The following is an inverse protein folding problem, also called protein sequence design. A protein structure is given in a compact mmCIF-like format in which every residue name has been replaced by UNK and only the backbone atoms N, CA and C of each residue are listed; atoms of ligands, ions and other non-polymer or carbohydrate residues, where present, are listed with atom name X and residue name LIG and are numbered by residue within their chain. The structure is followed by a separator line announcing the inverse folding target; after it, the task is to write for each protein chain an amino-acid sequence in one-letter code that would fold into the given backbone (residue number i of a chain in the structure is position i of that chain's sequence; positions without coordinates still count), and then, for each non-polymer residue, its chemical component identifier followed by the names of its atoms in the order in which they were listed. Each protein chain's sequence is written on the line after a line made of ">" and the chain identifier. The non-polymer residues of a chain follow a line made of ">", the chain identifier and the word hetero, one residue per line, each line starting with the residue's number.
data_IF_537880743331
#
_entry.id   IF_537880743331
#
_cell.length_a   1.000
_cell.length_b   1.000
_cell.length_c   1.000
_cell.angle_alpha   90.00
_cell.angle_beta   90.00
_cell.angle_gamma   90.00
#
_symmetry.space_group_name_H-M   'P 1'
#
loop_
_entity.id
_entity.type
_entity.pdbx_description
1 polymer ?
#
# COMPACT_ATOMS: atom_id res chain seq x y z
N UNK A 1 7.93 -28.91 4.46
CA UNK A 1 7.65 -27.56 3.70
C UNK A 1 8.07 -28.54 2.28
N UNK A 2 7.18 -27.85 1.41
CA UNK A 2 6.44 -29.02 0.19
C UNK A 2 6.89 -27.97 -0.82
N UNK A 3 7.58 -29.38 -1.72
CA UNK A 3 7.77 -28.77 -3.22
C UNK A 3 6.97 -29.33 -4.42
N UNK A 4 7.00 -28.28 -4.90
CA UNK A 4 5.34 -29.01 -6.07
C UNK A 4 6.23 -28.95 -7.21
N UNK A 5 5.91 -29.86 -8.55
CA UNK A 5 6.35 -29.84 -9.64
C UNK A 5 5.41 -28.95 -10.45
N UNK A 6 5.60 -28.43 -11.64
CA UNK A 6 4.98 -27.65 -12.82
C UNK A 6 3.06 -28.38 -12.53
N UNK A 7 2.89 -28.97 -12.74
CA UNK A 7 1.20 -29.72 -12.74
C UNK A 7 0.81 -29.28 -11.51
N UNK A 8 1.41 -30.02 -10.10
CA UNK A 8 0.44 -29.77 -9.14
C UNK A 8 0.62 -28.35 -8.43
N UNK A 9 1.55 -27.84 -9.05
CA UNK A 9 1.51 -26.29 -8.86
C UNK A 9 0.31 -25.59 -9.86
N UNK A 10 -0.07 -26.14 -10.36
CA UNK A 10 -0.79 -25.50 -12.06
C UNK A 10 -2.45 -26.00 -10.93
N UNK A 11 -2.44 -27.25 -10.84
CA UNK A 11 -3.56 -27.90 -10.26
C UNK A 11 -3.99 -27.24 -8.75
N UNK A 12 -2.74 -26.72 -7.82
CA UNK A 12 -2.99 -25.86 -6.50
C UNK A 12 -3.46 -24.12 -7.27
N UNK A 13 -3.34 -23.98 -7.86
CA UNK A 13 -3.53 -22.66 -8.47
C UNK A 13 -5.11 -22.57 -9.43
N UNK A 14 -5.44 -23.49 -10.14
CA UNK A 14 -6.15 -24.06 -10.98
C UNK A 14 -6.23 -22.85 -12.09
N UNK A 15 -4.85 -22.96 -12.79
CA UNK A 15 -4.41 -22.67 -13.90
C UNK A 15 -4.22 -23.31 -14.54
N UNK A 16 -4.12 -23.31 -16.26
CA UNK A 16 -3.26 -24.19 -17.26
C UNK A 16 -1.96 -24.34 -16.62
N UNK A 17 -1.19 -25.67 -16.67
CA UNK A 17 -0.28 -25.61 -17.02
C UNK A 17 0.87 -24.88 -17.87
N UNK A 18 0.74 -24.68 -18.70
CA UNK A 18 1.53 -23.81 -19.77
C UNK A 18 1.48 -22.43 -19.31
N UNK A 19 -0.09 -21.84 -19.06
CA UNK A 19 -0.01 -20.40 -18.52
C UNK A 19 1.20 -20.44 -17.29
N UNK A 20 0.97 -21.20 -16.50
CA UNK A 20 1.74 -21.55 -15.45
C UNK A 20 2.99 -21.08 -15.58
N UNK A 21 3.61 -21.48 -16.28
CA UNK A 21 4.97 -21.62 -17.37
C UNK A 21 5.67 -20.76 -17.95
N UNK A 22 4.69 -20.02 -18.63
CA UNK A 22 4.52 -18.39 -18.91
C UNK A 22 4.77 -17.49 -18.13
N UNK A 23 4.04 -17.38 -16.92
CA UNK A 23 3.63 -16.65 -15.98
C UNK A 23 5.13 -16.89 -15.16
N UNK A 24 5.74 -18.13 -14.66
CA UNK A 24 6.95 -17.83 -14.11
C UNK A 24 8.18 -17.86 -15.07
N UNK A 25 8.35 -17.89 -15.77
CA UNK A 25 9.29 -16.96 -16.90
C UNK A 25 9.60 -15.98 -17.03
N UNK A 26 7.73 -15.56 -16.99
CA UNK A 26 8.26 -13.57 -16.78
C UNK A 26 8.35 -13.02 -15.51
N UNK A 27 9.05 -14.33 -14.30
CA UNK A 27 8.85 -14.01 -12.54
C UNK A 27 7.44 -13.25 -12.05
N UNK A 28 6.23 -13.29 -13.06
CA UNK A 28 5.51 -13.33 -12.43
C UNK A 28 5.00 -13.99 -11.01
N UNK A 29 4.91 -15.45 -11.24
CA UNK A 29 4.80 -16.52 -9.85
C UNK A 29 6.37 -16.64 -9.67
N UNK A 30 6.37 -16.86 -7.86
CA UNK A 30 7.45 -17.18 -7.60
C UNK A 30 8.04 -18.58 -8.07
N UNK A 31 8.83 -19.26 -8.77
CA UNK A 31 9.20 -20.64 -9.06
C UNK A 31 10.59 -20.40 -9.33
N UNK A 32 11.98 -21.52 -9.22
CA UNK A 32 12.96 -21.62 -9.25
C UNK A 32 12.69 -22.96 -10.24
N UNK A 33 13.92 -22.75 -11.08
CA UNK A 33 14.80 -23.51 -12.46
C UNK A 33 15.62 -24.74 -11.91
N UNK A 34 15.55 -25.53 -11.11
CA UNK A 34 16.24 -26.67 -11.10
C UNK A 34 16.70 -27.51 -11.85
N UNK A 35 17.74 -27.43 -12.30
CA UNK A 35 18.35 -28.56 -14.20
C UNK A 35 17.25 -27.50 -14.53
N UNK A 36 16.22 -29.17 -15.31
CA UNK A 36 15.60 -28.86 -16.20
C UNK A 36 13.92 -29.02 -16.35
N UNK A 37 13.95 -28.83 -14.58
CA UNK A 37 12.35 -28.68 -13.89
C UNK A 37 12.22 -27.56 -13.46
N UNK A 38 10.90 -26.59 -13.56
CA UNK A 38 10.72 -25.73 -12.21
C UNK A 38 9.85 -25.99 -11.08
N UNK A 39 10.17 -25.75 -9.95
CA UNK A 39 9.91 -26.21 -8.98
C UNK A 39 9.49 -24.79 -7.98
N UNK A 40 8.56 -25.18 -7.80
CA UNK A 40 7.54 -24.35 -6.93
C UNK A 40 7.66 -24.14 -5.37
N UNK A 41 7.86 -24.07 -4.33
CA UNK A 41 7.61 -23.68 -2.81
C UNK A 41 5.65 -23.66 -2.59
N UNK A 42 4.88 -24.42 -1.70
CA UNK A 42 3.75 -24.66 -1.58
C UNK A 42 3.83 -23.08 -1.04
N UNK A 43 4.49 -22.78 0.07
CA UNK A 43 4.52 -21.62 0.70
C UNK A 43 4.97 -20.32 0.05
N UNK A 44 5.30 -20.13 -1.09
CA UNK A 44 5.43 -19.09 -1.98
C UNK A 44 4.25 -19.09 -2.40
N UNK A 45 3.21 -19.77 -2.95
CA UNK A 45 2.55 -19.75 -3.78
C UNK A 45 1.40 -19.71 -2.74
N UNK A 46 1.69 -19.59 -1.89
CA UNK A 46 0.44 -19.00 -0.97
C UNK A 46 0.27 -18.00 -0.72
N UNK A 47 1.77 -17.21 -0.43
CA UNK A 47 2.39 -16.01 0.13
C UNK A 47 2.20 -15.00 -1.61
N UNK A 48 1.89 -16.03 -2.58
CA UNK A 48 1.80 -14.98 -3.95
C UNK A 48 -0.12 -14.62 -3.78
N UNK A 49 -0.45 -16.03 -3.52
CA UNK A 49 -1.97 -15.52 -3.72
C UNK A 49 -2.82 -14.83 -2.32
N UNK A 50 -1.67 -14.63 -1.26
CA UNK A 50 -2.47 -13.76 -0.11
C UNK A 50 -2.04 -12.66 -1.07
N UNK A 51 -0.83 -11.95 -1.59
CA UNK A 51 -0.42 -10.76 -2.24
C UNK A 51 -1.69 -9.95 -3.13
N UNK A 52 -1.92 -11.06 -3.74
CA UNK A 52 -3.26 -10.94 -4.87
C UNK A 52 -4.67 -10.16 -3.68
N UNK A 53 -5.07 -10.52 -2.97
CA UNK A 53 -5.71 -10.15 -1.62
C UNK A 53 -5.79 -8.94 -1.05
N UNK A 54 -4.14 -8.40 -0.77
CA UNK A 54 -3.72 -7.12 -0.41
C UNK A 54 -3.76 -5.95 -1.18
N UNK A 55 -3.35 -6.26 -2.43
CA UNK A 55 -3.52 -5.42 -3.71
C UNK A 55 -4.68 -5.06 -3.96
N UNK A 56 -5.89 -5.52 -3.43
CA UNK A 56 -7.34 -5.57 -3.80
C UNK A 56 -8.08 -4.78 -2.79
N UNK A 57 -7.79 -5.19 -1.35
CA UNK A 57 -8.26 -4.63 -0.50
C UNK A 57 -7.51 -2.87 -0.31
N UNK A 58 -6.51 -2.98 -0.50
CA UNK A 58 -5.92 -1.56 -1.07
C UNK A 58 -6.54 -0.46 -2.43
N UNK A 59 -7.32 -1.50 -3.22
CA UNK A 59 -7.93 -0.37 -4.02
C UNK A 59 -9.38 0.96 -3.50
N UNK A 60 -8.91 0.67 -1.60
CA UNK A 60 -9.19 1.67 -0.97
C UNK A 60 -8.57 2.78 -0.95
N UNK A 61 -7.47 2.19 -0.18
CA UNK A 61 -6.38 2.94 -0.12
C UNK A 61 -4.96 2.99 -1.50
N UNK A 62 -5.54 3.21 -2.24
CA UNK A 62 -4.92 4.66 -3.69
C UNK A 62 -3.96 5.34 -2.42
N UNK A 63 -2.57 4.94 -2.47
CA UNK A 63 -1.63 6.16 -1.79
C UNK A 63 -1.36 7.24 -3.07
N UNK A 64 -2.79 7.76 -2.86
CA UNK A 64 -2.68 9.45 -3.83
C UNK A 64 -0.70 9.61 -3.95
N UNK A 65 -0.38 9.49 -5.19
CA UNK A 65 0.88 10.15 -4.84
C UNK A 65 0.54 11.64 -4.75
N UNK A 66 0.83 12.56 -3.94
CA UNK A 66 0.73 13.67 -3.36
C UNK A 66 2.04 14.53 -4.73
N UNK A 67 2.23 14.33 -6.23
CA UNK A 67 2.51 15.02 -7.13
C UNK A 67 1.12 15.52 -7.66
N UNK A 68 0.97 16.47 -7.49
CA UNK A 68 -0.26 17.37 -8.41
C UNK A 68 0.94 17.40 -9.81
N UNK A 69 0.05 17.07 -11.10
CA UNK A 69 0.39 17.49 -12.11
C UNK A 69 0.12 18.50 -12.58
N UNK A 70 -0.46 19.63 -11.69
CA UNK A 70 -0.13 20.86 -12.26
C UNK A 70 0.73 21.76 -11.75
N UNK A 71 2.04 21.16 -12.05
CA UNK A 71 3.07 22.24 -10.77
C UNK A 71 3.24 23.31 -12.05
N UNK A 72 2.78 23.45 -12.78
CA UNK A 72 2.83 24.76 -14.02
C UNK A 72 1.86 25.32 -13.48
N UNK A 73 0.91 25.60 -12.48
CA UNK A 73 0.12 26.53 -12.19
C UNK A 73 0.92 27.75 -11.45
N UNK A 74 1.10 29.17 -12.05
CA UNK A 74 1.21 30.54 -11.19
C UNK A 74 0.70 30.66 -9.68
N UNK A 75 0.62 30.23 -8.81
CA UNK A 75 0.38 30.44 -7.50
C UNK A 75 -0.20 31.76 -7.32
N UNK A 76 -1.77 31.81 -7.55
CA UNK A 76 -2.08 33.57 -7.47
C UNK A 76 -2.18 33.45 -6.24
N UNK A 77 -1.99 35.41 -5.48
CA UNK A 77 -1.23 35.44 -4.28
C UNK A 77 -2.44 34.66 -3.46
N UNK A 78 -4.06 35.15 -3.29
CA UNK A 78 -4.80 35.18 -2.30
C UNK A 78 -6.11 35.12 -3.52
N UNK A 79 -7.02 34.06 -2.85
CA UNK A 79 -8.15 34.18 -3.56
C UNK A 79 -9.50 33.60 -2.45
N UNK A 80 -9.33 33.39 -1.65
CA UNK A 80 -9.85 33.26 -0.39
C UNK A 80 -10.99 34.66 0.62
N UNK A 81 -12.32 34.56 0.84
CA UNK A 81 -12.07 35.40 2.02
C UNK A 81 -11.80 34.92 3.28
N UNK A 82 -10.50 35.52 3.94
CA UNK A 82 -9.95 35.10 5.35
C UNK A 82 -10.91 36.18 6.25
N UNK A 83 -12.28 35.34 6.34
CA UNK A 83 -12.50 35.62 7.65
C UNK A 83 -12.13 35.47 9.01
N UNK A 84 -11.16 36.02 10.02
CA UNK A 84 -10.35 35.29 10.89
C UNK A 84 -11.51 34.68 12.02
N UNK A 85 -12.75 35.02 11.78
CA UNK A 85 -13.56 34.49 12.75
C UNK A 85 -13.91 33.01 12.66
N UNK A 86 -13.58 32.46 11.44
CA UNK A 86 -14.27 30.95 11.38
C UNK A 86 -12.49 30.01 11.42
N UNK A 87 -11.39 30.77 11.09
CA UNK A 87 -10.29 29.51 11.32
C UNK A 87 -9.81 29.38 12.86
N UNK A 88 -10.41 30.28 13.75
CA UNK A 88 -9.99 30.20 14.91
C UNK A 88 -11.03 28.73 15.48
N UNK A 89 -12.33 29.15 15.28
CA UNK A 89 -13.55 28.10 14.97
C UNK A 89 -12.97 26.59 15.30
N UNK A 90 -12.40 26.62 13.46
CA UNK A 90 -12.13 25.42 12.87
C UNK A 90 -11.02 24.78 13.87
N UNK A 91 -10.05 25.11 14.26
CA UNK A 91 -8.70 25.21 15.09
C UNK A 91 -9.13 24.79 16.04
N UNK A 92 -9.80 25.36 17.16
CA UNK A 92 -10.42 24.78 18.24
C UNK A 92 -11.23 23.49 17.76
N UNK A 93 -12.54 23.52 17.19
CA UNK A 93 -13.13 21.99 16.58
C UNK A 93 -12.03 20.67 16.62
N UNK A 94 -11.05 21.08 15.90
CA UNK A 94 -10.16 19.89 15.59
C UNK A 94 -8.75 19.77 16.41
N UNK A 95 -8.99 20.79 17.45
CA UNK A 95 -7.31 20.34 18.02
C UNK A 95 -7.57 19.55 19.03
N UNK A 96 -7.28 19.06 19.53
CA UNK A 96 -7.57 17.82 20.82
C UNK A 96 -7.33 18.16 22.07
N UNK A 97 -8.01 18.57 23.09
CA UNK A 97 -7.87 19.50 24.56
C UNK A 97 -6.36 19.02 25.07
N UNK A 98 -5.21 19.28 24.35
CA UNK A 98 -3.67 19.31 25.01
C UNK A 98 -3.27 20.52 25.66
N UNK A 99 -3.31 20.02 27.03
CA UNK A 99 -2.44 20.59 28.09
C UNK A 99 -2.77 21.64 28.39
N UNK A 100 -2.80 21.39 29.59
CA UNK A 100 -3.38 22.77 30.77
C UNK A 100 -1.99 23.53 31.19
N UNK A 101 -2.08 24.84 31.10
CA UNK A 101 -0.89 25.36 31.31
C UNK A 101 -0.12 25.05 32.75
N UNK A 102 1.12 24.80 32.52
CA UNK A 102 1.92 24.76 34.00
C UNK A 102 2.14 26.15 34.53
N UNK A 103 1.69 26.26 36.08
CA UNK A 103 1.80 27.67 36.61
C UNK A 103 3.42 27.45 37.16
N UNK A 104 3.73 28.84 36.93
CA UNK A 104 5.09 28.65 37.67
C UNK A 104 5.22 28.92 39.02
N UNK A 105 5.80 28.33 39.90
CA UNK A 105 6.44 28.16 41.29
C UNK A 105 7.24 29.22 41.46
N UNK A 106 7.26 30.18 42.38
CA UNK A 106 8.27 30.98 42.34
C UNK A 106 8.76 31.06 44.11
N UNK A 107 9.52 30.87 44.48
CA UNK A 107 10.04 30.56 45.85
C UNK A 107 10.91 31.46 46.61
N UNK A 108 10.42 32.57 47.63
CA UNK A 108 11.41 33.89 48.11
C UNK A 108 12.47 32.97 49.20
#
# INVERSE_FOLDING_TARGET
>A
MDTLDTRQAADFLRIHPVTLHGKTRKGEIPGAKIGRRWVYLRVDLIAYVRAQYALRVSQGDRQENYGCHLSGAKTLPVGGSNSPSWEKRYIAAVGRPTERKRRSITTA
#
